data_IF_901176400237
#
_entry.id   IF_901176400237
#
_cell.length_a   1.000
_cell.length_b   1.000
_cell.length_c   1.000
_cell.angle_alpha   90.00
_cell.angle_beta   90.00
_cell.angle_gamma   90.00
#
_symmetry.space_group_name_H-M   'P 1'
#
loop_
_entity.id
_entity.type
_entity.pdbx_description
1 polymer ?
#
# COMPACT_ATOMS: atom_id res chain seq x y z
N UNK A 1 -8.21 19.51 -12.22
CA UNK A 1 -7.18 18.45 -11.53
C UNK A 1 -6.09 19.04 -10.28
N UNK A 2 -6.12 20.74 -10.05
CA UNK A 2 -5.00 21.13 -9.56
C UNK A 2 -4.55 20.85 -8.25
N UNK A 3 -5.74 20.44 -7.54
CA UNK A 3 -5.57 19.76 -6.28
C UNK A 3 -6.08 18.15 -5.87
N UNK A 4 -5.89 17.63 -7.24
CA UNK A 4 -6.09 15.78 -6.52
C UNK A 4 -4.92 15.82 -6.00
N UNK A 5 -3.34 15.56 -6.85
CA UNK A 5 -1.92 15.28 -6.96
C UNK A 5 -1.63 15.92 -4.89
N UNK A 6 -2.31 17.19 -4.55
CA UNK A 6 -2.47 17.55 -3.25
C UNK A 6 -3.10 16.46 -2.27
N UNK A 7 -4.28 16.38 -2.92
CA UNK A 7 -5.44 15.35 -1.87
C UNK A 7 -4.87 13.95 -1.89
N UNK A 8 -4.25 13.51 -3.09
CA UNK A 8 -3.64 12.07 -2.70
C UNK A 8 -2.88 11.88 -2.01
N UNK A 9 -1.61 13.12 -2.16
CA UNK A 9 -0.61 13.27 -1.35
C UNK A 9 -0.85 13.31 -0.26
N UNK A 10 -1.79 13.97 0.77
CA UNK A 10 -2.22 13.89 2.05
C UNK A 10 -2.84 13.24 2.58
N UNK A 11 -3.83 12.17 2.04
CA UNK A 11 -4.31 10.78 1.56
C UNK A 11 -3.37 9.81 2.18
N UNK A 12 -2.04 9.80 1.30
CA UNK A 12 -1.12 8.83 1.44
C UNK A 12 -0.38 9.34 2.77
N UNK A 13 -0.19 10.19 2.95
CA UNK A 13 0.59 10.83 4.35
C UNK A 13 -0.03 10.09 5.64
N UNK A 14 -1.56 10.38 5.58
CA UNK A 14 -1.82 10.00 6.64
C UNK A 14 -2.27 8.25 6.85
N UNK A 15 -2.24 7.73 5.17
CA UNK A 15 -2.36 6.30 5.12
C UNK A 15 -1.23 5.60 5.56
N UNK A 16 0.05 6.16 5.50
CA UNK A 16 1.24 5.54 5.52
C UNK A 16 1.59 6.35 7.25
N UNK A 17 1.11 6.71 7.74
CA UNK A 17 1.02 6.99 8.94
C UNK A 17 0.65 6.15 10.26
N UNK A 18 -0.65 5.57 9.39
CA UNK A 18 -1.86 4.54 10.13
C UNK A 18 -1.07 3.23 9.64
N UNK A 19 -0.53 2.86 8.32
CA UNK A 19 0.07 1.51 8.15
C UNK A 19 1.36 1.44 8.85
N UNK A 20 2.19 2.51 9.28
CA UNK A 20 3.77 2.53 9.95
C UNK A 20 3.25 1.76 11.33
N UNK A 21 2.17 2.01 11.99
CA UNK A 21 2.19 0.79 13.10
C UNK A 21 2.35 -0.28 13.11
N UNK A 22 1.58 -1.04 11.76
CA UNK A 22 1.47 -2.21 11.84
C UNK A 22 3.46 -2.42 11.53
N UNK A 23 4.20 -2.02 10.97
CA UNK A 23 5.09 -2.20 10.04
C UNK A 23 6.35 -2.37 11.58
N UNK A 24 5.88 -1.49 12.56
CA UNK A 24 6.74 -1.41 13.72
C UNK A 24 6.27 -2.30 14.79
N UNK A 25 5.58 -2.88 15.00
CA UNK A 25 4.61 -3.71 15.57
C UNK A 25 5.44 -5.17 15.13
N UNK A 26 5.30 -5.53 13.82
CA UNK A 26 5.64 -6.57 13.11
C UNK A 26 6.85 -6.89 13.24
N UNK A 27 7.93 -6.18 13.83
CA UNK A 27 9.26 -6.40 14.09
C UNK A 27 9.80 -7.28 14.84
N UNK A 28 10.49 -8.00 15.18
CA UNK A 28 10.56 -9.52 15.69
C UNK A 28 11.03 -8.28 17.36
N UNK A 29 9.95 -9.06 17.81
CA UNK A 29 10.44 -8.39 19.68
C UNK A 29 9.43 -7.20 20.16
N UNK A 30 9.10 -7.08 19.37
CA UNK A 30 8.46 -5.46 19.72
C UNK A 30 6.69 -5.85 20.34
N UNK A 31 6.26 -6.65 19.60
CA UNK A 31 4.69 -7.68 20.26
C UNK A 31 5.68 -9.17 20.94
N UNK A 32 6.02 -9.83 21.63
CA UNK A 32 6.22 -10.59 21.90
C UNK A 32 5.15 -11.92 21.57
N UNK A 33 5.84 -13.08 21.14
CA UNK A 33 4.49 -13.87 20.43
C UNK A 33 3.85 -13.78 19.79
N UNK A 34 3.66 -12.70 18.26
CA UNK A 34 2.82 -12.07 17.44
C UNK A 34 2.78 -13.29 16.49
N UNK A 35 3.84 -13.53 16.37
CA UNK A 35 3.77 -14.88 15.09
C UNK A 35 3.76 -16.38 15.71
N UNK A 36 3.71 -16.62 17.32
CA UNK A 36 3.99 -17.94 17.76
C UNK A 36 2.47 -18.32 18.28
N UNK A 37 2.05 -17.22 19.21
CA UNK A 37 0.86 -17.21 20.38
C UNK A 37 0.37 -15.63 20.40
N UNK A 38 -0.09 -15.20 19.22
CA UNK A 38 -0.64 -14.24 19.41
C UNK A 38 -1.30 -13.73 20.66
N UNK A 39 -1.32 -12.40 21.43
CA UNK A 39 -2.85 -12.34 21.68
C UNK A 39 -3.79 -11.51 21.07
N UNK A 40 -4.62 -12.46 20.32
CA UNK A 40 -5.67 -11.99 19.53
C UNK A 40 -6.09 -10.26 19.05
N UNK A 41 -6.51 -9.87 20.67
CA UNK A 41 -6.95 -8.47 20.57
C UNK A 41 -5.88 -7.62 20.28
N UNK A 42 -4.47 -7.95 20.15
CA UNK A 42 -3.56 -6.56 20.20
C UNK A 42 -2.86 -6.97 19.18
N UNK A 43 -2.82 -8.22 18.30
CA UNK A 43 -2.92 -8.60 16.57
C UNK A 43 -3.73 -7.86 15.99
N UNK A 44 -4.89 -8.12 16.50
CA UNK A 44 -5.85 -7.36 15.54
C UNK A 44 -5.75 -5.98 15.67
N UNK A 45 -5.96 -5.08 16.53
CA UNK A 45 -5.73 -3.45 16.94
C UNK A 45 -4.63 -3.14 16.57
N UNK A 46 -3.28 -3.60 16.50
CA UNK A 46 -2.01 -2.45 16.20
C UNK A 46 -0.80 -3.34 14.93
N UNK A 47 -1.65 -4.29 14.51
CA UNK A 47 -1.15 -5.49 13.63
C UNK A 47 -2.11 -5.24 12.32
N UNK A 48 -3.01 -6.23 13.05
CA UNK A 48 -3.86 -5.90 11.50
C UNK A 48 -4.87 -4.58 11.22
N UNK A 49 -5.57 -3.94 11.74
CA UNK A 49 -6.28 -2.89 11.43
C UNK A 49 -5.60 -1.96 10.78
N UNK A 50 -4.12 -1.77 11.36
CA UNK A 50 -3.34 -0.21 10.59
C UNK A 50 -3.42 -0.70 9.42
N UNK A 51 -2.74 -2.42 9.32
CA UNK A 51 -2.68 -2.22 7.79
C UNK A 51 -3.51 -2.70 6.84
N UNK A 52 -4.76 -2.86 7.32
CA UNK A 52 -5.86 -2.49 6.38
C UNK A 52 -6.53 -1.18 6.04
N UNK A 53 -6.23 -0.43 7.25
CA UNK A 53 -6.57 0.92 7.01
C UNK A 53 -5.55 1.49 6.39
N UNK A 54 -4.27 2.19 6.56
CA UNK A 54 -2.95 2.19 5.83
C UNK A 54 -3.54 1.57 4.56
N UNK A 55 -3.32 0.47 4.10
CA UNK A 55 -3.44 -0.20 2.66
C UNK A 55 -4.72 0.26 1.57
N UNK A 56 -5.94 0.98 2.18
CA UNK A 56 -7.26 1.19 1.88
C UNK A 56 -6.80 2.66 1.52
N UNK A 57 -5.81 3.73 2.33
CA UNK A 57 -5.98 5.01 2.31
C UNK A 57 -4.67 4.66 0.80
N UNK A 58 -3.66 3.72 0.72
CA UNK A 58 -2.83 3.60 -0.60
C UNK A 58 -3.61 3.45 -1.64
N UNK A 59 -4.58 2.41 -1.72
CA UNK A 59 -5.27 2.50 -2.76
C UNK A 59 -6.33 3.78 -3.39
N UNK A 60 -5.92 4.24 -2.53
CA UNK A 60 -7.43 5.40 -2.60
C UNK A 60 -6.54 6.72 -3.42
N UNK A 61 -5.51 6.91 -2.67
CA UNK A 61 -4.24 7.87 -3.09
C UNK A 61 -3.93 7.65 -4.49
N UNK A 62 -3.24 6.27 -4.80
CA UNK A 62 -3.00 5.68 -5.97
C UNK A 62 -3.90 5.73 -7.20
N UNK A 63 -5.52 5.62 -7.04
CA UNK A 63 -5.98 5.91 -7.74
C UNK A 63 -6.24 7.55 -8.16
N UNK A 64 -6.49 8.02 -7.06
CA UNK A 64 -6.63 9.92 -7.28
C UNK A 64 -4.78 10.59 -8.31
N UNK A 65 -3.67 9.89 -7.78
CA UNK A 65 -2.77 9.72 -8.46
C UNK A 65 -2.48 9.60 -10.06
N UNK A 66 -3.44 8.29 -9.93
CA UNK A 66 -3.41 7.48 -11.42
C UNK A 66 -4.44 8.73 -12.32
N UNK A 67 -5.32 9.04 -11.86
CA UNK A 67 -6.52 10.04 -12.87
C UNK A 67 -5.88 11.38 -12.88
N UNK A 68 -4.93 11.55 -11.98
CA UNK A 68 -4.34 13.20 -12.13
C UNK A 68 -3.13 12.63 -13.57
N UNK A 69 -3.01 11.95 -13.72
CA UNK A 69 -2.17 11.79 -14.94
C UNK A 69 -2.80 11.38 -15.96
N UNK A 70 -3.65 10.84 -16.18
CA UNK A 70 -4.54 10.83 -17.33
C UNK A 70 -5.47 11.96 -17.45
N UNK A 71 -5.50 12.13 -19.34
CA UNK A 71 -6.36 12.82 -19.91
C UNK A 71 -7.83 12.92 -19.26
N UNK A 72 -8.54 11.69 -19.31
CA UNK A 72 -9.76 11.04 -18.39
C UNK A 72 -9.97 9.63 -18.48
N UNK A 73 -10.18 9.82 -16.94
CA UNK A 73 -10.88 8.90 -16.07
C UNK A 73 -10.23 7.20 -16.14
N UNK A 74 -11.18 6.74 -17.92
CA UNK A 74 -11.03 5.93 -18.44
C UNK A 74 -9.96 5.46 -19.30
N UNK A 75 -8.89 6.58 -19.99
CA UNK A 75 -8.06 6.66 -20.62
C UNK A 75 -6.55 6.03 -20.00
N UNK A 76 -6.45 5.16 -20.08
CA UNK A 76 -5.21 4.99 -19.30
C UNK A 76 -3.67 5.96 -20.34
N UNK A 77 -2.73 6.28 -19.60
CA UNK A 77 -1.86 6.79 -20.17
C UNK A 77 -0.31 5.76 -19.50
N UNK A 78 0.23 4.82 -19.78
CA UNK A 78 1.27 3.84 -19.98
C UNK A 78 2.26 4.38 -19.86
N UNK A 79 2.30 5.19 -20.80
CA UNK A 79 4.06 6.25 -21.30
C UNK A 79 4.11 7.06 -20.33
N UNK A 80 3.18 8.12 -19.03
CA UNK A 80 4.02 9.05 -18.38
C UNK A 80 4.32 7.52 -17.34
N UNK A 81 5.84 8.51 -16.79
CA UNK A 81 5.89 7.86 -15.36
C UNK A 81 5.29 7.78 -14.33
N UNK A 82 4.62 9.30 -14.10
CA UNK A 82 3.66 9.24 -12.66
C UNK A 82 2.76 8.63 -13.11
N UNK A 83 2.17 8.00 -14.22
CA UNK A 83 1.06 7.20 -14.29
C UNK A 83 1.42 5.35 -13.96
N UNK A 84 2.66 5.35 -14.20
CA UNK A 84 3.73 3.89 -14.04
C UNK A 84 3.84 4.14 -12.36
N UNK A 85 4.41 5.13 -11.73
CA UNK A 85 4.16 4.96 -10.25
C UNK A 85 3.40 4.86 -9.41
N UNK A 86 2.08 5.16 -9.92
CA UNK A 86 0.47 5.28 -9.43
C UNK A 86 -0.09 3.90 -9.83
N UNK A 87 -0.27 3.19 -11.06
CA UNK A 87 -0.12 2.04 -11.09
C UNK A 87 0.48 0.80 -10.24
N UNK A 88 1.63 0.81 -10.22
CA UNK A 88 2.39 0.00 -9.15
C UNK A 88 2.44 0.79 -7.85
N UNK A 89 2.12 1.60 -7.40
CA UNK A 89 1.79 2.02 -5.87
C UNK A 89 0.56 1.28 -5.94
N UNK A 90 -0.83 1.15 -6.70
CA UNK A 90 -2.07 0.66 -6.40
C UNK A 90 -2.05 -1.00 -6.69
N UNK A 91 -1.30 -1.13 -7.30
CA UNK A 91 -0.69 -3.01 -7.13
C UNK A 91 -0.80 -3.36 -5.80
N UNK A 92 0.43 -2.39 -5.63
CA UNK A 92 1.29 -2.60 -3.88
C UNK A 92 0.12 -2.59 -2.92
N UNK A 93 -0.85 -1.36 -3.21
CA UNK A 93 -1.41 -1.08 -1.83
C UNK A 93 -2.54 -2.29 -2.04
N UNK A 94 -2.91 -2.80 -2.92
CA UNK A 94 -4.04 -4.18 -2.87
C UNK A 94 -3.73 -4.83 -2.20
N UNK A 95 -2.32 -5.60 -2.05
CA UNK A 95 -1.77 -6.39 -1.59
C UNK A 95 -1.39 -5.99 -0.17
N UNK A 96 -0.98 -5.16 0.09
CA UNK A 96 -1.45 -4.39 1.69
C UNK A 96 -2.56 -4.55 2.11
N UNK A 97 -3.66 -4.24 1.37
CA UNK A 97 -5.05 -4.31 1.85
C UNK A 97 -5.36 -5.70 1.89
N UNK A 98 -4.96 -6.70 1.30
CA UNK A 98 -5.56 -8.00 1.14
C UNK A 98 -5.05 -8.48 2.21
N UNK A 99 -3.25 -8.06 2.28
CA UNK A 99 -2.18 -8.99 3.51
C UNK A 99 -2.87 -8.57 5.05
N UNK A 100 -3.55 -7.41 4.85
CA UNK A 100 -4.37 -7.08 6.42
C UNK A 100 -6.08 -7.90 6.50
N UNK A 101 -6.46 -7.86 5.56
CA UNK A 101 -7.29 -8.41 5.09
C UNK A 101 -7.57 -9.95 5.85
N UNK A 102 -6.69 -10.67 4.81
CA UNK A 102 -6.42 -12.45 5.16
C UNK A 102 -5.68 -12.60 6.52
N UNK A 103 -5.27 -11.37 7.01
CA UNK A 103 -4.48 -11.10 8.28
C UNK A 103 -5.30 -12.16 9.86
N UNK A 104 -6.64 -11.59 9.69
CA UNK A 104 -7.53 -11.20 10.86
C UNK A 104 -7.92 -12.62 11.01
N UNK A 105 -7.71 -13.88 10.19
CA UNK A 105 -8.32 -15.33 10.39
C UNK A 105 -7.01 -15.95 10.12
N UNK A 106 -5.44 -15.79 9.56
CA UNK A 106 -4.65 -16.21 9.76
C UNK A 106 -3.68 -17.01 10.78
N UNK A 107 -4.91 -17.11 11.99
CA UNK A 107 -4.40 -18.17 13.12
C UNK A 107 -5.32 -19.56 12.99
N UNK A 108 -6.48 -19.26 12.50
CA UNK A 108 -7.24 -20.76 12.97
C UNK A 108 -7.31 -21.09 11.02
N UNK A 109 -7.18 -19.91 9.89
CA UNK A 109 -7.33 -21.34 8.92
C UNK A 109 -5.35 -20.47 8.07
N UNK A 110 -5.34 -21.99 7.61
CA UNK A 110 -4.00 -22.06 7.42
C UNK A 110 -3.98 -21.10 5.91
N UNK A 111 -4.84 -21.72 4.79
CA UNK A 111 -4.91 -20.85 3.70
C UNK A 111 -4.99 -19.42 3.64
N UNK A 112 -5.39 -19.00 4.57
CA UNK A 112 -5.35 -17.19 5.11
C UNK A 112 -4.46 -16.70 5.49
N UNK A 113 -3.49 -17.75 5.68
CA UNK A 113 -2.26 -17.13 6.24
C UNK A 113 -1.20 -16.94 5.09
N UNK A 114 -1.08 -18.28 4.45
CA UNK A 114 -0.54 -18.14 2.89
C UNK A 114 -1.30 -17.44 2.09
N UNK A 115 -2.39 -17.19 2.01
CA UNK A 115 -2.82 -15.78 1.19
C UNK A 115 -2.22 -14.46 1.46
N UNK A 116 -2.11 -14.03 3.08
CA UNK A 116 -2.16 -12.88 3.67
C UNK A 116 -0.29 -12.80 3.57
N UNK A 117 0.65 -13.68 3.33
CA UNK A 117 2.01 -13.62 3.24
C UNK A 117 2.14 -13.78 1.61
N UNK A 118 1.96 -14.46 0.75
CA UNK A 118 1.68 -14.17 -0.65
C UNK A 118 1.37 -12.81 -1.42
N UNK A 119 -0.10 -12.01 -0.77
CA UNK A 119 -0.28 -10.68 -0.57
C UNK A 119 0.79 -9.65 -0.28
N UNK A 120 1.68 -9.68 1.04
CA UNK A 120 2.62 -9.17 1.43
C UNK A 120 3.74 -9.01 0.58
N UNK A 121 4.28 -10.18 -0.01
CA UNK A 121 5.00 -10.75 -0.87
C UNK A 121 4.85 -9.80 -2.52
N UNK A 122 3.71 -9.89 -2.89
CA UNK A 122 3.46 -9.28 -4.33
C UNK A 122 3.54 -7.94 -4.30
N UNK A 123 2.78 -7.40 -3.03
CA UNK A 123 2.19 -6.06 -2.53
C UNK A 123 3.49 -5.13 -2.91
N UNK A 124 4.40 -5.77 -1.78
CA UNK A 124 5.94 -4.49 -1.71
C UNK A 124 7.01 -5.21 -3.09
N UNK A 125 6.47 -5.94 -3.59
CA UNK A 125 7.67 -6.04 -4.83
C UNK A 125 7.06 -4.64 -5.40
N UNK A 126 5.66 -4.91 -6.08
CA UNK A 126 4.68 -3.70 -6.46
C UNK A 126 5.13 -2.44 -5.94
N UNK A 127 5.60 -1.78 -4.83
CA UNK A 127 5.60 -1.15 -4.44
C UNK A 127 6.88 -0.65 -4.17
N UNK A 128 7.52 -1.41 -4.44
CA UNK A 128 9.17 -1.47 -5.08
C UNK A 128 9.76 -0.97 -6.47
N UNK A 129 8.95 -1.42 -7.16
CA UNK A 129 8.95 -1.10 -8.55
C UNK A 129 8.14 0.38 -8.98
N UNK A 130 7.08 0.77 -8.07
CA UNK A 130 7.02 2.21 -7.96
C UNK A 130 8.02 3.14 -7.47
N UNK A 131 8.13 2.70 -6.14
CA UNK A 131 9.16 3.40 -6.30
C UNK A 131 10.84 3.61 -7.28
N UNK A 132 11.23 2.43 -7.93
CA UNK A 132 11.49 2.84 -8.83
C UNK A 132 11.52 3.90 -10.07
N UNK A 133 10.15 3.91 -10.65
CA UNK A 133 9.93 4.50 -11.47
C UNK A 133 9.81 6.37 -10.83
N UNK A 134 9.65 5.94 -9.39
CA UNK A 134 9.39 7.60 -8.50
C UNK A 134 10.66 8.11 -8.41
N UNK A 135 11.84 7.74 -7.98
CA UNK A 135 13.13 7.82 -8.34
C UNK A 135 13.29 8.16 -9.48
N UNK A 136 12.76 7.77 -10.28
CA UNK A 136 13.77 7.85 -11.65
C UNK A 136 13.05 9.30 -12.30
N UNK A 137 11.96 9.62 -11.54
CA UNK A 137 11.41 10.75 -12.06
C UNK A 137 11.89 11.98 -11.52
N UNK A 138 12.80 11.85 -10.26
CA UNK A 138 13.31 12.70 -10.08
C UNK A 138 14.61 13.28 -10.62
N UNK A 139 14.73 12.19 -11.16
CA UNK A 139 16.36 12.27 -11.92
C UNK A 139 16.11 13.03 -13.55
N UNK A 140 15.04 12.53 -14.59
CA UNK A 140 14.69 12.62 -15.68
C UNK A 140 12.99 13.29 -14.96
N UNK A 141 12.56 14.72 -15.67
CA UNK A 141 11.45 15.24 -15.08
C UNK A 141 10.67 14.80 -16.91
N UNK A 142 9.18 14.23 -16.78
CA UNK A 142 8.78 14.48 -18.11
C UNK A 142 8.69 16.10 -18.78
N UNK A 143 8.44 16.34 -19.72
CA UNK A 143 7.92 17.71 -20.46
C UNK A 143 6.51 17.78 -19.77
N UNK A 144 6.35 19.29 -19.65
CA UNK A 144 4.61 19.16 -18.95
C UNK A 144 4.04 19.56 -20.91
N UNK A 145 2.96 18.48 -20.52
CA UNK A 145 1.99 18.34 -21.91
C UNK A 145 1.25 19.58 -21.65
#
# INVERSE_FOLDING_TARGET
WRDLGYLASFIQLIAATIFWVSTVVGLPGVIPTLFTDPPVVIADIFYWTPQVLGGFGFVVSSLLLMIETQSHWYLPNPLSIGWQVAVWNLVGAVGFLLCGAWGYLSLDVPWENYQSACATFWGSWAFLIGSGFQLYETIWRESPE
#
